data_IF_396031140163
#
_entry.id   IF_396031140163
#
_cell.length_a   1.000
_cell.length_b   1.000
_cell.length_c   1.000
_cell.angle_alpha   90.00
_cell.angle_beta   90.00
_cell.angle_gamma   90.00
#
_symmetry.space_group_name_H-M   'P 1'
#
loop_
_entity.id
_entity.type
_entity.pdbx_description
1 polymer ?
#
# COMPACT_ATOMS: atom_id res chain seq x y z
N UNK A 1 -42.76 11.74 -18.75
CA UNK A 1 -42.31 11.25 -18.27
C UNK A 1 -41.02 10.77 -18.64
N UNK A 2 -39.45 10.91 -18.42
CA UNK A 2 -38.71 10.18 -18.90
C UNK A 2 -39.04 8.52 -18.00
N UNK A 3 -38.76 7.42 -19.20
CA UNK A 3 -39.33 6.00 -18.04
C UNK A 3 -37.80 5.78 -16.99
N UNK A 4 -38.74 4.93 -16.22
CA UNK A 4 -37.88 4.73 -15.18
C UNK A 4 -36.48 3.90 -15.31
N UNK A 5 -35.39 4.55 -14.98
CA UNK A 5 -34.08 3.59 -15.17
C UNK A 5 -34.71 1.75 -14.17
N UNK A 6 -34.24 1.32 -15.57
CA UNK A 6 -34.40 -0.45 -15.20
C UNK A 6 -33.98 -0.79 -13.38
N UNK A 7 -34.30 -0.94 -12.87
CA UNK A 7 -33.64 -1.41 -11.58
C UNK A 7 -32.84 -2.58 -11.72
N UNK A 8 -31.24 -2.49 -11.23
CA UNK A 8 -30.75 -3.91 -11.67
C UNK A 8 -31.20 -4.90 -11.30
N UNK A 9 -31.14 -6.22 -11.98
CA UNK A 9 -31.74 -7.39 -11.11
C UNK A 9 -31.00 -7.94 -10.09
N UNK A 10 -31.89 -8.38 -9.19
CA UNK A 10 -31.50 -8.38 -7.89
C UNK A 10 -30.05 -9.94 -8.11
N UNK A 11 -29.27 -9.49 -7.31
CA UNK A 11 -28.22 -10.90 -7.70
C UNK A 11 -28.70 -11.82 -7.32
N UNK A 12 -28.28 -13.07 -7.85
CA UNK A 12 -28.92 -14.39 -7.95
C UNK A 12 -28.34 -14.48 -6.52
N UNK A 13 -28.66 -16.13 -6.09
CA UNK A 13 -28.05 -16.65 -4.73
C UNK A 13 -26.53 -17.44 -4.93
N UNK A 14 -26.12 -17.67 -5.47
CA UNK A 14 -24.61 -17.50 -5.63
C UNK A 14 -24.00 -15.64 -5.72
N UNK A 15 -24.30 -14.94 -6.34
CA UNK A 15 -24.18 -13.40 -6.42
C UNK A 15 -24.36 -12.82 -4.91
N UNK A 16 -24.96 -13.11 -3.84
CA UNK A 16 -25.42 -12.76 -2.53
C UNK A 16 -24.30 -13.43 -2.12
N UNK A 17 -23.83 -15.14 -2.35
CA UNK A 17 -22.84 -15.34 -0.96
C UNK A 17 -21.16 -14.72 -1.56
N UNK A 18 -21.50 -14.65 -3.27
CA UNK A 18 -19.91 -13.81 -3.46
C UNK A 18 -20.01 -12.21 -2.72
N UNK A 19 -20.86 -11.78 -2.45
CA UNK A 19 -21.17 -10.32 -1.97
C UNK A 19 -20.96 -10.46 -0.26
N UNK A 20 -21.43 -11.38 0.33
CA UNK A 20 -21.43 -11.66 2.07
C UNK A 20 -19.75 -12.10 1.92
N UNK A 21 -19.51 -13.02 0.82
CA UNK A 21 -18.13 -13.29 1.08
C UNK A 21 -17.19 -11.82 1.34
N UNK A 22 -17.15 -11.05 0.06
CA UNK A 22 -16.59 -9.82 -0.03
C UNK A 22 -16.63 -9.11 1.38
N UNK A 23 -18.47 -9.07 1.77
CA UNK A 23 -18.08 -8.29 3.05
C UNK A 23 -17.96 -8.25 3.98
N UNK A 24 -17.26 -9.87 4.35
CA UNK A 24 -16.57 -10.16 5.54
C UNK A 24 -14.89 -10.49 5.18
N UNK A 25 -14.89 -10.14 4.41
CA UNK A 25 -12.79 -10.49 4.13
C UNK A 25 -12.76 -12.09 3.54
N UNK A 26 -13.60 -12.59 3.07
CA UNK A 26 -13.49 -13.88 3.23
C UNK A 26 -12.86 -14.15 1.52
N UNK A 27 -12.15 -13.77 1.35
CA UNK A 27 -11.20 -13.41 -0.33
C UNK A 27 -10.97 -15.27 -0.54
N UNK A 28 -11.05 -16.11 -0.22
CA UNK A 28 -11.15 -17.42 -0.71
C UNK A 28 -12.61 -17.98 -1.21
N UNK A 29 -13.29 -17.69 -0.08
CA UNK A 29 -14.91 -18.24 -0.55
C UNK A 29 -15.57 -16.54 -1.63
N UNK A 30 -14.76 -16.21 -1.60
CA UNK A 30 -15.93 -15.07 -2.75
C UNK A 30 -15.00 -15.47 -3.72
N UNK A 31 -13.82 -15.80 -4.06
CA UNK A 31 -12.91 -15.97 -5.39
C UNK A 31 -13.60 -17.13 -6.08
N UNK A 32 -14.10 -18.18 -4.97
CA UNK A 32 -14.33 -19.85 -4.99
C UNK A 32 -15.63 -19.51 -5.81
N UNK A 33 -16.63 -18.39 -5.05
CA UNK A 33 -18.07 -18.31 -5.36
C UNK A 33 -18.30 -17.23 -6.68
N UNK A 34 -16.97 -16.54 -7.08
CA UNK A 34 -16.98 -15.52 -8.59
C UNK A 34 -16.63 -16.48 -9.34
N UNK A 35 -15.58 -17.73 -9.49
CA UNK A 35 -15.17 -18.64 -10.27
C UNK A 35 -17.10 -19.62 -10.65
N UNK A 36 -17.65 -19.92 -10.11
CA UNK A 36 -19.08 -20.47 -9.88
C UNK A 36 -19.63 -19.53 -10.69
N UNK A 37 -19.79 -18.32 -10.42
CA UNK A 37 -20.48 -17.58 -11.03
C UNK A 37 -19.87 -16.94 -12.43
N UNK A 38 -19.06 -16.83 -12.93
CA UNK A 38 -17.75 -17.20 -13.96
C UNK A 38 -18.53 -17.60 -14.73
N UNK A 39 -18.94 -19.32 -14.24
CA UNK A 39 -19.33 -20.24 -15.28
C UNK A 39 -20.53 -20.89 -15.54
N UNK A 40 -21.58 -20.27 -14.31
CA UNK A 40 -22.69 -20.41 -14.67
C UNK A 40 -23.33 -19.34 -15.37
N UNK A 41 -22.71 -18.02 -15.78
CA UNK A 41 -23.57 -16.66 -15.95
C UNK A 41 -21.96 -16.27 -17.13
N UNK A 42 -21.54 -16.95 -17.95
CA UNK A 42 -20.60 -16.91 -18.98
C UNK A 42 -20.74 -15.51 -19.80
N UNK A 43 -21.57 -14.95 -19.83
CA UNK A 43 -22.00 -13.81 -20.74
C UNK A 43 -21.97 -12.30 -19.85
N UNK A 44 -21.93 -13.16 -18.32
CA UNK A 44 -21.81 -11.54 -17.57
C UNK A 44 -20.48 -10.86 -17.75
N UNK A 45 -19.82 -10.11 -17.69
CA UNK A 45 -18.74 -9.41 -17.74
C UNK A 45 -18.04 -9.11 -16.21
N UNK A 46 -19.19 -8.49 -15.26
CA UNK A 46 -18.90 -8.34 -13.58
C UNK A 46 -18.60 -8.77 -13.29
N UNK A 47 -18.45 -10.54 -13.42
CA UNK A 47 -18.23 -11.35 -12.37
C UNK A 47 -16.06 -12.07 -12.62
N UNK A 48 -15.93 -12.08 -13.75
CA UNK A 48 -14.47 -11.98 -14.14
C UNK A 48 -13.54 -10.78 -13.46
N UNK A 49 -14.30 -9.60 -13.71
CA UNK A 49 -13.77 -8.45 -12.95
C UNK A 49 -13.57 -8.22 -11.61
N UNK A 50 -14.70 -8.84 -10.89
CA UNK A 50 -14.23 -8.94 -9.35
C UNK A 50 -13.74 -9.67 -9.08
N UNK A 51 -13.38 -10.99 -9.87
CA UNK A 51 -12.62 -11.84 -9.56
C UNK A 51 -10.97 -11.77 -9.62
N UNK A 52 -10.97 -10.61 -10.76
CA UNK A 52 -9.49 -10.20 -10.69
C UNK A 52 -8.77 -9.44 -9.75
N UNK A 53 -10.09 -8.41 -9.24
CA UNK A 53 -9.89 -7.67 -7.86
C UNK A 53 -9.89 -8.35 -6.58
N UNK A 54 -10.17 -9.49 -6.42
CA UNK A 54 -10.22 -10.95 -5.08
C UNK A 54 -8.87 -11.04 -5.54
N UNK A 55 -8.27 -12.32 -6.39
CA UNK A 55 -7.41 -12.39 -7.17
C UNK A 55 -6.30 -11.43 -6.64
N UNK A 56 -6.13 -10.54 -6.68
CA UNK A 56 -5.17 -9.25 -6.12
C UNK A 56 -5.13 -9.22 -5.10
N UNK A 57 -6.14 -8.52 -4.43
CA UNK A 57 -6.13 -8.71 -2.97
C UNK A 57 -5.83 -10.19 -2.23
N UNK A 58 -5.16 -11.25 -2.91
CA UNK A 58 -5.07 -12.36 -2.20
C UNK A 58 -3.62 -12.81 -2.80
N UNK A 59 -2.78 -11.93 -3.07
CA UNK A 59 -1.79 -11.89 -4.14
C UNK A 59 -1.14 -12.92 -4.94
N UNK A 60 -2.23 -13.14 -5.39
CA UNK A 60 -2.30 -14.24 -6.65
C UNK A 60 -2.75 -13.58 -7.74
N UNK A 61 -1.73 -12.58 -8.28
CA UNK A 61 -1.52 -11.75 -8.98
C UNK A 61 -1.09 -12.25 -11.02
N UNK A 62 -0.16 -13.37 -10.84
CA UNK A 62 0.17 -14.24 -11.97
C UNK A 62 -1.66 -14.75 -12.63
N UNK A 63 -2.64 -15.46 -11.91
CA UNK A 63 -3.75 -15.93 -11.96
C UNK A 63 -4.35 -14.89 -12.47
N UNK A 64 -4.23 -13.66 -11.66
CA UNK A 64 -5.09 -12.34 -12.07
C UNK A 64 -4.55 -11.75 -12.88
N UNK A 65 -3.33 -11.67 -13.45
CA UNK A 65 -2.78 -11.31 -14.82
C UNK A 65 -3.26 -12.17 -16.06
N UNK A 66 -3.00 -13.04 -16.10
CA UNK A 66 -3.75 -14.55 -17.08
C UNK A 66 -5.38 -14.30 -17.20
N UNK A 67 -6.35 -13.72 -16.09
CA UNK A 67 -7.40 -13.57 -16.26
C UNK A 67 -7.82 -12.44 -16.90
N UNK A 68 -7.04 -11.21 -16.53
CA UNK A 68 -7.24 -9.89 -16.98
C UNK A 68 -6.47 -10.19 -18.44
N UNK A 69 -5.60 -10.92 -19.31
CA UNK A 69 -5.31 -10.81 -20.32
C UNK A 69 -6.42 -11.68 -21.10
N UNK A 70 -6.99 -12.69 -20.59
CA UNK A 70 -8.37 -13.56 -21.28
C UNK A 70 -9.30 -12.35 -21.70
N UNK A 71 -9.69 -11.66 -20.33
CA UNK A 71 -10.18 -11.00 -20.58
C UNK A 71 -10.54 -10.15 -21.92
N UNK A 72 -9.52 -9.03 -21.99
CA UNK A 72 -8.46 -8.07 -22.73
C UNK A 72 -8.84 -8.78 -24.32
N UNK A 73 -8.70 -9.87 -24.31
CA UNK A 73 -8.52 -10.74 -25.68
C UNK A 73 -10.11 -10.96 -26.07
N UNK A 74 -10.49 -11.04 -25.54
CA UNK A 74 -12.94 -11.01 -25.50
C UNK A 74 -12.87 -9.52 -26.12
N UNK A 75 -12.68 -8.98 -25.01
CA UNK A 75 -12.70 -7.08 -25.01
C UNK A 75 -12.32 -6.41 -24.54
N UNK A 76 -10.78 -5.60 -25.75
CA UNK A 76 -9.93 -5.14 -25.74
C UNK A 76 -10.59 -4.23 -25.55
N UNK A 77 -11.51 -3.40 -25.52
CA UNK A 77 -11.92 -1.45 -25.58
C UNK A 77 -12.14 -1.23 -24.22
N UNK A 78 -11.95 -2.16 -23.08
CA UNK A 78 -11.84 -1.62 -21.47
C UNK A 78 -10.50 -0.94 -21.03
N UNK A 79 -10.16 0.26 -21.05
CA UNK A 79 -8.85 1.04 -20.53
C UNK A 79 -8.62 0.44 -19.08
N UNK A 80 -9.85 0.04 -18.24
CA UNK A 80 -9.02 -0.29 -16.95
C UNK A 80 -8.69 -1.77 -16.80
N UNK A 81 -8.89 -2.51 -17.68
CA UNK A 81 -8.33 -3.93 -17.85
C UNK A 81 -6.67 -3.80 -17.83
N UNK A 82 -7.01 -3.24 -18.85
CA UNK A 82 -5.14 -2.75 -19.02
C UNK A 82 -4.62 -2.21 -18.48
N UNK A 83 -5.04 -1.17 -17.54
CA UNK A 83 -4.20 -0.85 -16.49
C UNK A 83 -4.24 -1.58 -15.36
N UNK A 84 -4.96 -1.93 -14.87
CA UNK A 84 -5.07 -3.33 -13.63
C UNK A 84 -4.16 -4.49 -14.49
N UNK A 85 -4.14 -5.01 -15.42
CA UNK A 85 -2.81 -5.98 -16.37
C UNK A 85 -1.27 -5.15 -16.11
N UNK A 86 -1.39 -3.88 -16.21
CA UNK A 86 -0.36 -3.43 -16.33
C UNK A 86 0.54 -3.56 -14.91
N UNK A 87 -0.17 -2.94 -13.65
CA UNK A 87 -0.44 -2.90 -12.33
C UNK A 87 0.31 -4.45 -12.37
N UNK A 88 -0.21 -5.56 -12.58
CA UNK A 88 -0.14 -6.84 -11.73
C UNK A 88 1.19 -7.09 -12.81
N UNK A 89 1.67 -7.31 -13.84
CA UNK A 89 2.83 -7.01 -14.87
C UNK A 89 3.87 -6.59 -14.13
N UNK A 90 3.59 -5.57 -13.66
CA UNK A 90 4.84 -4.56 -12.80
C UNK A 90 4.96 -5.65 -11.31
N UNK A 91 3.96 -5.80 -10.86
CA UNK A 91 4.08 -6.48 -9.88
C UNK A 91 4.66 -7.73 -9.57
N UNK A 92 4.29 -8.67 -10.65
CA UNK A 92 5.28 -10.00 -11.14
C UNK A 92 6.38 -9.70 -11.55
N UNK A 93 6.62 -8.44 -11.88
CA UNK A 93 8.45 -8.23 -12.66
C UNK A 93 8.10 -8.41 -13.99
N UNK A 94 7.12 -8.35 -14.71
CA UNK A 94 7.29 -8.69 -15.99
C UNK A 94 6.99 -6.83 -16.85
N UNK A 95 8.24 -6.20 -16.50
CA UNK A 95 8.43 -4.66 -16.79
C UNK A 95 7.93 -4.28 -18.23
N UNK A 96 8.27 -5.37 -19.08
CA UNK A 96 7.93 -4.93 -20.65
C UNK A 96 6.19 -4.74 -21.06
N UNK A 97 5.86 -6.32 -20.16
CA UNK A 97 4.28 -6.27 -19.89
C UNK A 97 3.55 -5.43 -19.50
N UNK A 98 4.28 -4.79 -18.24
CA UNK A 98 3.51 -3.93 -18.00
C UNK A 98 3.32 -2.58 -18.53
N UNK A 99 4.14 -2.04 -19.53
CA UNK A 99 4.65 -1.28 -20.51
C UNK A 99 3.70 -1.17 -21.77
N UNK A 100 3.53 -2.61 -21.97
CA UNK A 100 2.37 -2.87 -22.85
C UNK A 100 1.65 -2.70 -23.16
N UNK A 101 0.96 -3.36 -21.77
CA UNK A 101 -0.55 -3.05 -21.28
C UNK A 101 -1.13 -1.77 -21.14
N UNK A 102 0.18 -0.46 -20.76
CA UNK A 102 -0.25 0.79 -20.11
C UNK A 102 -0.25 1.62 -21.14
N UNK A 103 0.47 1.36 -22.62
CA UNK A 103 -0.04 1.75 -24.06
C UNK A 103 -1.11 1.45 -24.60
N UNK A 104 -1.51 -0.21 -24.41
CA UNK A 104 -3.07 -0.29 -24.59
C UNK A 104 -4.46 0.25 -24.19
N UNK A 105 -4.11 0.81 -22.93
CA UNK A 105 -4.95 1.74 -21.97
C UNK A 105 -5.55 2.70 -23.01
N UNK A 106 -3.74 3.50 -23.12
CA UNK A 106 -4.10 4.61 -24.07
C UNK A 106 -4.03 4.82 -25.85
N UNK A 107 -3.77 3.14 -26.22
CA UNK A 107 -4.90 3.40 -27.72
C UNK A 107 -6.54 3.47 -27.23
N UNK A 108 -7.23 3.20 -26.24
CA UNK A 108 -8.47 3.32 -26.03
C UNK A 108 -8.47 4.77 -25.39
N UNK A 109 -8.02 4.99 -24.33
CA UNK A 109 -8.34 6.48 -23.86
C UNK A 109 -6.82 7.32 -23.66
N UNK A 110 -6.36 8.00 -24.63
CA UNK A 110 -5.12 8.87 -24.77
C UNK A 110 -4.83 9.51 -24.13
N UNK A 111 -6.05 9.96 -22.87
CA UNK A 111 -6.20 11.16 -21.99
C UNK A 111 -6.07 10.47 -21.15
N UNK A 112 -5.40 9.09 -20.59
CA UNK A 112 -5.48 8.64 -19.34
C UNK A 112 -4.35 8.46 -18.41
N UNK A 113 -4.73 9.66 -17.54
CA UNK A 113 -3.05 9.75 -16.85
C UNK A 113 -2.68 9.12 -15.73
N UNK A 114 -3.65 7.96 -15.15
CA UNK A 114 -2.84 7.12 -14.98
C UNK A 114 -1.69 6.15 -15.67
N UNK A 115 -2.19 5.72 -16.69
CA UNK A 115 -1.45 5.21 -17.58
C UNK A 115 0.44 5.86 -17.73
N UNK A 116 -0.29 7.45 -18.62
CA UNK A 116 1.29 8.45 -18.64
C UNK A 116 1.68 7.91 -17.33
N UNK A 117 0.91 8.48 -15.94
CA UNK A 117 2.23 8.49 -15.36
C UNK A 117 2.93 7.12 -14.93
N UNK A 118 2.45 5.80 -14.90
CA UNK A 118 2.91 4.64 -14.71
C UNK A 118 4.20 4.28 -15.85
N UNK A 119 3.79 5.41 -17.16
CA UNK A 119 4.76 4.87 -17.97
C UNK A 119 6.55 5.84 -17.69
N UNK A 120 5.80 7.28 -16.85
CA UNK A 120 6.86 8.09 -17.41
C UNK A 120 7.58 7.86 -15.41
N UNK A 121 7.02 6.89 -14.60
CA UNK A 121 7.63 6.28 -13.61
C UNK A 121 8.93 5.46 -14.05
N UNK A 122 8.89 4.72 -15.32
CA UNK A 122 9.26 3.74 -15.74
C UNK A 122 10.70 4.51 -16.83
N UNK A 123 10.56 5.13 -17.42
CA UNK A 123 11.30 5.88 -18.89
C UNK A 123 10.93 7.31 -18.85
N UNK A 124 10.84 8.56 -17.51
CA UNK A 124 10.51 9.45 -18.39
C UNK A 124 10.89 10.17 -19.29
N UNK A 125 12.31 10.15 -19.44
CA UNK A 125 13.27 10.45 -20.66
C UNK A 125 12.30 10.36 -22.00
N UNK A 126 11.36 9.38 -21.90
CA UNK A 126 11.22 8.38 -23.28
C UNK A 126 9.61 9.09 -23.51
N UNK A 127 8.88 9.45 -22.60
CA UNK A 127 7.27 10.47 -22.65
C UNK A 127 6.73 11.48 -22.52
N UNK A 128 8.35 12.43 -22.39
CA UNK A 128 7.73 13.78 -22.03
C UNK A 128 7.18 14.37 -23.23
N UNK A 129 7.00 14.10 -24.40
CA UNK A 129 6.58 15.12 -25.65
C UNK A 129 5.00 14.06 -26.05
N UNK A 130 5.23 13.03 -25.68
CA UNK A 130 3.92 12.25 -25.99
C UNK A 130 2.64 12.78 -24.19
N UNK A 131 3.31 12.83 -23.81
CA UNK A 131 2.59 13.47 -21.67
C UNK A 131 1.82 14.63 -22.53
N UNK A 132 3.04 15.68 -23.01
CA UNK A 132 2.54 16.93 -22.98
C UNK A 132 1.14 16.73 -24.05
N UNK A 133 1.42 15.95 -25.10
CA UNK A 133 0.04 16.26 -26.56
C UNK A 133 -0.99 15.22 -25.69
N UNK A 134 -0.59 14.67 -24.81
CA UNK A 134 -2.18 13.88 -23.73
C UNK A 134 -2.59 15.21 -23.43
N UNK A 135 -2.27 16.28 -22.74
CA UNK A 135 -2.68 17.72 -22.08
C UNK A 135 -3.72 18.36 -23.43
N UNK A 136 -5.00 18.31 -22.99
CA UNK A 136 -6.04 18.79 -24.22
C UNK A 136 -6.96 17.68 -24.81
N UNK A 137 -6.19 15.89 -25.04
CA UNK A 137 -7.28 15.14 -25.54
C UNK A 137 -8.01 15.20 -25.13
N UNK A 138 -9.42 14.53 -25.76
CA UNK A 138 -10.82 14.61 -25.00
C UNK A 138 -11.17 13.18 -23.76
N UNK A 139 -11.46 13.30 -22.95
CA UNK A 139 -11.79 12.35 -21.84
C UNK A 139 -10.77 13.20 -20.72
N UNK A 140 -9.76 13.62 -20.55
CA UNK A 140 -9.20 13.70 -19.61
C UNK A 140 -9.93 14.59 -17.98
N UNK A 141 -10.13 13.80 -17.28
CA UNK A 141 -10.62 14.45 -15.93
C UNK A 141 -9.54 14.94 -15.59
N UNK A 142 -10.00 15.56 -13.63
CA UNK A 142 -9.68 16.85 -13.00
C UNK A 142 -7.98 15.57 -12.71
N UNK A 143 -8.46 14.43 -12.56
CA UNK A 143 -7.59 13.63 -12.18
C UNK A 143 -6.24 13.08 -12.93
N UNK A 144 -7.16 12.55 -14.43
CA UNK A 144 -6.13 12.76 -15.43
C UNK A 144 -5.05 13.64 -15.61
N UNK A 145 -5.42 15.03 -15.52
CA UNK A 145 -4.72 16.30 -15.80
C UNK A 145 -3.99 16.08 -14.61
N UNK A 146 -4.38 15.78 -13.74
CA UNK A 146 -2.96 16.19 -12.26
C UNK A 146 -2.58 15.01 -12.60
N UNK A 147 -2.83 13.72 -12.90
CA UNK A 147 -1.52 12.64 -13.09
C UNK A 147 -0.81 12.77 -14.07
N UNK A 148 -1.24 13.11 -15.24
CA UNK A 148 -0.26 14.19 -16.53
C UNK A 148 0.70 14.75 -15.85
N UNK A 149 0.23 15.80 -14.78
CA UNK A 149 1.30 16.89 -14.46
C UNK A 149 2.56 16.11 -13.55
N UNK A 150 2.18 14.58 -12.37
CA UNK A 150 2.90 14.08 -12.79
C UNK A 150 4.21 13.28 -13.02
N UNK A 151 3.43 12.84 -14.40
CA UNK A 151 4.02 11.99 -15.47
C UNK A 151 5.41 13.24 -15.61
N UNK A 152 4.78 14.44 -16.33
CA UNK A 152 6.03 15.37 -16.65
C UNK A 152 6.72 16.09 -15.70
N UNK A 153 6.55 16.10 -13.95
CA UNK A 153 7.64 15.70 -13.07
C UNK A 153 8.22 14.95 -12.86
N UNK A 154 8.00 13.07 -13.12
CA UNK A 154 9.04 12.45 -13.01
C UNK A 154 9.92 12.57 -14.64
N UNK A 155 9.66 12.64 -15.65
CA UNK A 155 10.04 13.28 -16.79
C UNK A 155 11.01 14.07 -16.98
N UNK A 156 10.92 15.47 -16.44
CA UNK A 156 11.83 16.44 -15.84
C UNK A 156 12.58 16.06 -14.56
N UNK A 157 12.65 15.40 -13.99
CA UNK A 157 13.00 14.81 -12.73
C UNK A 157 14.32 13.51 -13.33
N UNK A 158 13.80 12.97 -14.19
CA UNK A 158 14.78 11.89 -14.82
C UNK A 158 16.13 12.98 -15.78
N UNK A 159 15.89 13.98 -16.58
CA UNK A 159 16.39 14.99 -16.72
C UNK A 159 17.63 15.94 -15.81
N UNK A 160 17.09 15.57 -14.47
CA UNK A 160 17.81 16.59 -13.47
C UNK A 160 17.35 18.11 -13.19
N UNK A 161 15.90 17.87 -14.34
CA UNK A 161 15.36 19.61 -14.73
C UNK A 161 14.39 19.44 -12.94
N UNK A 162 15.19 19.91 -11.82
CA UNK A 162 14.11 19.97 -11.10
C UNK A 162 13.48 21.06 -10.32
N UNK A 163 13.46 22.19 -10.65
CA UNK A 163 12.65 23.32 -10.73
C UNK A 163 11.24 22.90 -11.66
N UNK A 164 11.43 22.59 -12.75
CA UNK A 164 10.58 21.94 -13.68
C UNK A 164 9.33 20.97 -13.23
N UNK A 165 10.14 19.83 -11.97
CA UNK A 165 9.54 18.71 -12.08
C UNK A 165 8.95 19.32 -10.86
N UNK A 166 9.49 19.97 -9.96
CA UNK A 166 9.25 20.59 -8.27
C UNK A 166 8.03 21.63 -9.16
N UNK A 167 7.52 21.88 -10.16
CA UNK A 167 6.73 23.12 -10.91
C UNK A 167 5.21 22.12 -10.98
N UNK A 168 5.68 21.01 -11.96
CA UNK A 168 4.64 20.22 -12.22
C UNK A 168 4.36 19.10 -11.12
N UNK A 169 4.66 18.58 -9.98
CA UNK A 169 4.72 18.14 -9.09
C UNK A 169 3.55 19.04 -7.84
N UNK A 170 4.16 20.27 -7.95
CA UNK A 170 3.25 21.11 -7.08
C UNK A 170 1.50 21.34 -7.48
N UNK A 171 1.87 21.72 -9.84
CA UNK A 171 0.27 22.15 -9.61
C UNK A 171 -0.25 20.48 -9.67
N UNK A 172 0.14 19.20 -9.82
CA UNK A 172 -0.32 18.17 -9.95
C UNK A 172 -1.07 17.77 -8.24
N UNK A 173 -0.10 18.25 -7.29
CA UNK A 173 -0.61 18.09 -6.07
C UNK A 173 -1.68 19.25 -5.50
N UNK A 174 -2.17 20.12 -5.60
CA UNK A 174 -3.02 21.30 -5.96
C UNK A 174 -4.44 21.11 -6.67
N UNK A 175 -4.22 20.22 -7.63
CA UNK A 175 -5.24 19.34 -8.36
C UNK A 175 -5.97 18.56 -7.14
N UNK A 176 -4.67 17.23 -6.98
CA UNK A 176 -5.35 16.25 -6.33
C UNK A 176 -5.98 16.86 -4.67
N UNK A 177 -4.93 17.96 -4.17
CA UNK A 177 -5.77 18.48 -3.29
C UNK A 177 -7.09 18.95 -2.98
N UNK A 178 -7.58 19.02 -4.09
CA UNK A 178 -9.07 19.84 -4.64
C UNK A 178 -10.34 18.61 -4.43
N UNK A 179 -9.90 17.36 -5.08
CA UNK A 179 -10.04 16.28 -5.26
C UNK A 179 -10.59 15.63 -3.81
N UNK A 180 -9.22 15.32 -3.38
CA UNK A 180 -9.29 14.66 -1.57
C UNK A 180 -8.75 15.95 -1.07
N UNK A 181 -9.53 16.66 -0.29
CA UNK A 181 -8.85 17.43 0.80
C UNK A 181 -8.25 17.18 1.81
N UNK A 182 -7.14 17.12 2.33
CA UNK A 182 -6.93 16.87 3.93
C UNK A 182 -7.46 17.47 5.08
N UNK A 183 -7.87 16.95 6.03
CA UNK A 183 -8.17 17.85 7.16
C UNK A 183 -6.54 17.89 8.45
N UNK A 184 -6.48 19.17 8.65
CA UNK A 184 -5.25 18.88 9.52
C UNK A 184 -6.32 18.86 11.20
N UNK A 185 -6.92 19.47 11.20
CA UNK A 185 -7.89 19.82 12.54
C UNK A 185 -8.30 18.41 13.35
N UNK A 186 -8.73 17.45 12.20
CA UNK A 186 -9.72 15.99 12.50
C UNK A 186 -8.65 15.35 12.22
N UNK A 187 -7.19 15.63 11.84
CA UNK A 187 -5.79 14.92 11.79
C UNK A 187 -5.48 14.89 13.26
N UNK A 188 -5.07 16.26 14.08
CA UNK A 188 -4.78 16.16 15.07
C UNK A 188 -5.95 15.83 16.07
N UNK A 189 -7.03 16.11 15.84
CA UNK A 189 -8.20 14.78 16.93
C UNK A 189 -8.12 13.82 16.83
N UNK A 190 -7.83 13.15 15.87
CA UNK A 190 -7.07 11.84 15.00
C UNK A 190 -6.10 11.04 16.23
N UNK A 191 -4.75 12.21 16.18
CA UNK A 191 -3.61 11.69 16.69
C UNK A 191 -3.94 11.82 18.61
N UNK A 192 -4.33 12.91 19.14
CA UNK A 192 -4.78 13.02 20.39
C UNK A 192 -5.74 11.78 21.19
N UNK A 193 -6.79 11.31 20.27
CA UNK A 193 -7.47 9.85 20.12
C UNK A 193 -6.80 8.80 20.29
N UNK A 194 -5.49 8.54 19.77
CA UNK A 194 -4.83 7.46 19.62
C UNK A 194 -3.81 7.62 20.99
N UNK A 195 -3.41 8.57 21.06
CA UNK A 195 -2.15 8.75 22.28
C UNK A 195 -3.05 8.61 23.63
N UNK A 196 -4.57 9.08 23.56
CA UNK A 196 -5.17 8.57 25.00
C UNK A 196 -5.43 6.84 25.01
N UNK A 197 -5.65 6.59 23.58
CA UNK A 197 -6.33 5.33 23.56
C UNK A 197 -5.20 4.14 23.78
N UNK A 198 -3.59 5.04 23.70
CA UNK A 198 -2.79 3.56 23.89
C UNK A 198 -2.90 2.89 25.00
N UNK A 199 -2.65 1.82 25.00
CA UNK A 199 -2.57 0.71 26.13
C UNK A 199 -1.39 0.96 26.87
N UNK A 200 -1.40 0.74 28.55
CA UNK A 200 -0.27 -0.01 29.06
C UNK A 200 0.10 -0.71 29.26
N UNK A 201 1.10 -1.41 28.71
CA UNK A 201 1.17 -2.94 28.65
C UNK A 201 2.66 -3.39 29.65
N UNK A 202 2.81 -4.45 30.10
CA UNK A 202 3.89 -4.62 31.02
C UNK A 202 5.03 -5.83 30.35
N UNK A 203 6.46 -5.76 30.09
CA UNK A 203 7.16 -6.50 29.06
C UNK A 203 7.14 -7.76 29.94
N UNK A 204 6.11 -8.59 30.89
CA UNK A 204 6.26 -9.77 31.43
C UNK A 204 5.30 -10.62 30.21
N UNK A 205 4.02 -9.59 30.17
CA UNK A 205 3.04 -10.11 28.72
C UNK A 205 3.47 -10.10 27.57
N UNK A 206 5.09 -10.16 26.97
CA UNK A 206 5.77 -10.39 26.38
C UNK A 206 6.31 -12.11 26.15
N UNK A 207 5.09 -12.42 26.25
CA UNK A 207 5.67 -14.19 26.25
C UNK A 207 6.27 -14.80 24.45
N UNK A 208 7.38 -14.98 24.52
CA UNK A 208 7.92 -15.88 23.79
C UNK A 208 7.39 -16.71 23.18
N UNK A 209 7.17 -17.36 23.67
CA UNK A 209 6.28 -19.26 23.44
C UNK A 209 4.79 -19.12 22.65
N UNK A 210 4.76 -18.08 21.98
CA UNK A 210 3.57 -18.53 21.01
C UNK A 210 3.96 -17.38 19.68
N UNK A 211 3.50 -18.02 18.73
CA UNK A 211 3.50 -17.79 17.19
C UNK A 211 2.41 -16.40 17.53
N UNK A 212 3.18 -14.86 17.08
CA UNK A 212 1.88 -13.66 16.98
C UNK A 212 2.40 -13.11 15.74
N UNK A 213 1.61 -12.39 15.49
CA UNK A 213 0.92 -11.61 14.31
C UNK A 213 2.32 -10.67 14.14
N UNK A 214 3.19 -10.44 13.61
CA UNK A 214 4.10 -9.28 13.01
C UNK A 214 3.52 -7.89 12.26
N UNK A 215 3.10 -6.75 12.40
CA UNK A 215 2.67 -5.72 11.83
C UNK A 215 4.56 -4.95 11.05
N UNK A 216 4.68 -4.87 10.26
CA UNK A 216 5.37 -3.84 9.92
C UNK A 216 4.84 -2.34 9.37
N UNK A 217 4.78 -1.51 10.16
CA UNK A 217 4.51 -0.05 9.80
C UNK A 217 5.45 1.43 9.99
N UNK A 218 4.89 2.01 9.31
CA UNK A 218 5.35 3.18 9.13
C UNK A 218 4.73 4.00 7.76
N UNK A 219 5.31 5.22 7.61
CA UNK A 219 5.06 6.01 6.51
C UNK A 219 5.12 5.15 4.92
N UNK A 220 4.15 5.18 4.08
CA UNK A 220 4.55 4.80 2.88
C UNK A 220 6.03 5.74 2.50
N UNK A 221 6.28 4.54 1.45
CA UNK A 221 7.67 5.03 0.75
C UNK A 221 8.88 5.42 2.19
N UNK A 222 8.86 4.26 3.06
CA UNK A 222 9.95 4.24 4.24
C UNK A 222 10.75 3.29 3.97
N UNK A 223 10.64 1.97 2.77
CA UNK A 223 11.26 0.96 2.48
C UNK A 223 10.25 -0.44 3.13
N UNK A 224 9.48 -0.45 3.81
CA UNK A 224 8.66 -1.39 4.09
C UNK A 224 8.58 -2.81 3.55
N UNK A 225 8.45 -2.37 1.64
CA UNK A 225 8.99 -3.52 0.84
C UNK A 225 9.85 -4.49 0.90
N UNK A 226 11.26 -3.44 1.28
CA UNK A 226 12.57 -4.46 1.22
C UNK A 226 12.28 -5.00 2.23
N UNK A 227 12.12 -4.78 3.86
CA UNK A 227 12.26 -5.49 4.71
C UNK A 227 10.78 -6.58 5.11
N UNK A 228 9.85 -6.36 4.42
CA UNK A 228 8.73 -7.58 4.42
C UNK A 228 9.78 -9.21 3.09
N UNK A 229 10.44 -8.25 2.35
CA UNK A 229 10.80 -9.40 1.17
C UNK A 229 12.47 -10.06 2.26
N UNK A 230 13.01 -9.64 2.69
CA UNK A 230 14.18 -10.27 3.63
C UNK A 230 13.23 -11.08 4.70
N UNK A 231 12.64 -10.59 5.64
CA UNK A 231 12.21 -11.21 6.37
C UNK A 231 10.95 -12.34 5.83
N UNK A 232 10.08 -12.37 4.97
CA UNK A 232 9.50 -12.88 4.04
C UNK A 232 10.30 -14.53 3.25
N UNK A 233 11.74 -14.10 3.23
CA UNK A 233 12.84 -15.22 2.87
C UNK A 233 13.01 -16.01 4.01
N UNK A 234 12.85 -15.97 5.19
CA UNK A 234 12.96 -16.70 6.12
C UNK A 234 11.96 -17.83 6.50
N UNK A 235 12.48 -19.15 6.35
CA UNK A 235 11.94 -20.35 6.45
C UNK A 235 10.63 -20.31 7.16
N UNK A 236 10.66 -19.68 8.38
CA UNK A 236 9.60 -19.39 9.56
C UNK A 236 8.83 -18.54 9.46
N UNK A 237 8.95 -17.18 8.57
CA UNK A 237 8.47 -16.09 8.68
C UNK A 237 7.39 -15.99 7.14
N UNK A 238 5.96 -16.13 7.37
CA UNK A 238 5.29 -15.76 5.97
C UNK A 238 5.17 -14.53 5.59
N UNK A 239 5.63 -13.44 4.28
CA UNK A 239 4.87 -12.44 4.04
C UNK A 239 3.67 -12.38 3.31
N UNK A 240 2.08 -11.72 4.17
CA UNK A 240 1.54 -11.66 3.30
C UNK A 240 0.71 -10.09 2.54
N UNK A 241 1.62 -9.57 2.92
CA UNK A 241 1.69 -8.21 1.67
C UNK A 241 0.83 -7.33 2.26
N UNK A 242 0.21 -6.37 1.64
CA UNK A 242 -0.45 -5.37 2.46
C UNK A 242 -2.44 -5.83 1.96
N UNK A 243 -2.21 -5.77 3.73
CA UNK A 243 -3.95 -5.72 3.83
C UNK A 243 -4.58 -4.71 4.02
N UNK A 244 -5.64 -4.71 3.65
CA UNK A 244 -6.59 -3.46 4.72
C UNK A 244 -7.54 -4.38 5.69
N UNK A 245 -7.41 -5.53 5.82
CA UNK A 245 -8.67 -6.36 6.86
C UNK A 245 -8.62 -5.42 8.86
N UNK A 246 -7.43 -4.89 9.00
CA UNK A 246 -7.25 -4.56 10.33
C UNK A 246 -7.98 -2.88 10.16
N UNK A 247 -8.01 -2.21 8.83
CA UNK A 247 -8.48 -1.20 9.01
C UNK A 247 -10.44 -1.24 8.82
N UNK A 248 -10.64 -2.45 8.29
CA UNK A 248 -11.95 -2.72 7.91
C UNK A 248 -12.52 -3.50 9.21
N UNK A 249 -12.24 -3.83 10.01
CA UNK A 249 -12.42 -5.20 11.29
C UNK A 249 -12.28 -4.05 12.52
N UNK A 250 -11.23 -3.37 12.34
CA UNK A 250 -11.10 -1.85 13.84
C UNK A 250 -12.65 -1.45 13.28
N UNK A 251 -12.90 -0.83 12.29
CA UNK A 251 -14.40 -0.11 11.42
C UNK A 251 -15.74 -0.88 11.92
N UNK A 252 -15.68 -1.89 11.55
CA UNK A 252 -16.84 -3.10 11.93
C UNK A 252 -16.86 -3.02 13.66
N UNK A 253 -15.70 -3.27 14.56
CA UNK A 253 -15.77 -3.69 15.66
C UNK A 253 -16.08 -1.85 16.68
N UNK A 254 -15.55 -0.88 16.42
CA UNK A 254 -16.03 0.30 16.62
C UNK A 254 -17.44 0.54 16.74
N UNK A 255 -18.15 0.18 15.48
CA UNK A 255 -19.27 -0.05 15.50
C UNK A 255 -20.38 -0.82 16.79
N UNK A 256 -19.79 -1.83 16.73
CA UNK A 256 -20.24 -2.36 17.72
C UNK A 256 -20.29 -2.76 19.49
N UNK A 257 -19.25 -1.76 19.69
CA UNK A 257 -19.35 -1.77 21.02
C UNK A 257 -17.91 -0.81 21.82
N UNK A 258 -16.93 -0.82 20.65
CA UNK A 258 -15.35 0.07 20.70
C UNK A 258 -14.62 -0.87 21.45
N UNK A 259 -14.32 0.17 22.86
CA UNK A 259 -13.07 -1.01 23.59
C UNK A 259 -12.99 -1.52 24.94
N UNK A 260 -14.58 -2.05 24.36
CA UNK A 260 -15.04 -3.50 25.63
C UNK A 260 -13.75 -4.44 25.24
N UNK A 261 -13.71 -5.15 26.47
CA UNK A 261 -12.66 -6.05 26.50
C UNK A 261 -13.09 -7.33 25.39
N UNK A 262 -14.23 -7.41 25.44
CA UNK A 262 -14.55 -9.21 24.42
C UNK A 262 -15.04 -8.23 23.15
N UNK A 263 -14.91 -6.83 22.88
CA UNK A 263 -15.06 -6.58 21.93
C UNK A 263 -13.42 -6.92 20.64
N UNK A 264 -12.89 -6.17 22.01
CA UNK A 264 -11.13 -6.82 21.43
C UNK A 264 -10.72 -7.63 21.31
N UNK A 265 -11.18 -9.38 22.14
CA UNK A 265 -11.09 -10.28 21.63
C UNK A 265 -10.77 -10.65 20.60
N UNK A 266 -12.77 -10.38 20.18
CA UNK A 266 -13.45 -10.51 19.38
C UNK A 266 -12.36 -10.73 17.64
N UNK A 267 -11.91 -9.40 17.85
CA UNK A 267 -11.31 -8.61 16.71
C UNK A 267 -9.86 -9.19 16.21
N UNK A 268 -9.58 -9.70 17.51
CA UNK A 268 -8.22 -10.07 17.34
C UNK A 268 -8.55 -11.73 16.79
N UNK A 269 -9.39 -12.34 17.18
CA UNK A 269 -9.90 -13.91 16.55
C UNK A 269 -10.32 -13.82 15.30
N UNK A 270 -11.11 -12.71 14.93
CA UNK A 270 -11.28 -12.42 13.11
C UNK A 270 -10.20 -12.10 12.47
N UNK A 271 -9.24 -11.33 12.94
CA UNK A 271 -8.12 -11.02 12.45
C UNK A 271 -7.34 -12.23 12.22
N UNK A 272 -6.98 -12.98 13.10
CA UNK A 272 -6.35 -14.29 12.84
C UNK A 272 -6.79 -15.29 11.99
N UNK A 273 -8.17 -15.23 11.89
CA UNK A 273 -9.00 -16.13 10.95
C UNK A 273 -9.05 -15.65 9.74
N UNK A 274 -8.62 -14.59 9.40
CA UNK A 274 -8.72 -13.77 7.82
C UNK A 274 -7.30 -13.77 8.03
N UNK A 275 -6.48 -13.38 8.51
CA UNK A 275 -4.97 -13.62 8.20
C UNK A 275 -4.64 -15.60 7.66
N UNK A 276 -5.20 -16.19 8.31
CA UNK A 276 -5.08 -17.29 8.17
C UNK A 276 -5.50 -17.91 6.58
N UNK A 277 -6.44 -17.40 6.27
CA UNK A 277 -7.13 -17.49 4.93
C UNK A 277 -6.23 -17.07 3.63
N UNK A 278 -5.38 -16.18 3.88
CA UNK A 278 -4.37 -15.53 3.13
C UNK A 278 -3.33 -16.24 3.41
N UNK A 279 -2.58 -17.16 4.09
CA UNK A 279 -1.57 -18.46 4.21
C UNK A 279 -1.69 -19.42 3.49
N UNK A 280 -0.37 -19.48 3.12
CA UNK A 280 -0.59 -20.88 2.30
C UNK A 280 0.90 -21.87 2.48
N UNK A 281 1.79 -21.54 3.71
CA UNK A 281 2.28 -22.16 4.39
C UNK A 281 2.44 -22.49 5.36
N UNK A 282 2.64 -23.34 6.50
CA UNK A 282 2.87 -23.89 7.94
C UNK A 282 3.53 -22.91 8.75
N UNK A 283 4.62 -21.97 8.39
CA UNK A 283 5.05 -21.15 9.02
C UNK A 283 5.03 -20.54 10.48
N UNK A 284 5.74 -20.31 11.17
CA UNK A 284 5.12 -20.33 13.07
C UNK A 284 4.41 -18.49 13.02
N UNK A 285 5.10 -17.95 12.04
CA UNK A 285 5.37 -16.09 11.76
C UNK A 285 4.86 -16.12 10.62
N UNK A 286 3.80 -14.89 10.75
CA UNK A 286 3.30 -13.92 10.12
C UNK A 286 3.81 -12.78 9.70
N UNK A 287 4.15 -11.72 8.88
CA UNK A 287 3.64 -10.52 8.39
C UNK A 287 2.69 -9.58 7.69
N UNK A 288 2.17 -9.21 8.68
CA UNK A 288 1.05 -7.94 7.79
C UNK A 288 1.61 -6.56 7.42
N UNK A 289 2.49 -6.15 6.13
CA UNK A 289 2.75 -4.91 5.96
C UNK A 289 2.02 -4.06 5.35
N UNK A 290 1.17 -3.07 6.54
CA UNK A 290 0.17 -2.31 5.53
C UNK A 290 0.91 -0.48 6.19
N UNK A 291 1.43 -0.03 5.93
CA UNK A 291 1.92 1.18 6.47
C UNK A 291 1.42 1.66 7.27
N UNK A 292 -0.10 2.40 6.97
CA UNK A 292 -1.28 2.83 7.74
C UNK A 292 -1.15 1.90 8.57
N UNK A 293 -0.90 0.96 9.84
CA UNK A 293 -1.50 -0.04 10.52
C UNK A 293 -0.94 0.77 11.85
N UNK A 294 -0.01 1.26 11.86
CA UNK A 294 0.20 2.41 12.59
C UNK A 294 -1.08 3.28 13.25
N UNK A 295 -2.01 3.48 12.95
CA UNK A 295 -3.32 3.91 13.08
C UNK A 295 -3.87 2.96 14.30
N UNK A 296 -3.77 2.11 13.84
CA UNK A 296 -4.44 0.44 14.68
C UNK A 296 -3.30 0.31 15.58
N UNK A 297 -2.74 0.78 15.96
CA UNK A 297 -1.25 -0.06 16.69
C UNK A 297 -2.16 -0.47 19.03
N UNK A 298 -2.92 1.07 18.88
CA UNK A 298 -4.02 1.00 20.03
C UNK A 298 -4.76 -0.10 19.96
N UNK A 299 -5.54 -0.34 18.92
CA UNK A 299 -6.01 -1.25 18.97
C UNK A 299 -5.68 -3.07 18.73
N UNK A 300 -4.86 -2.76 17.67
CA UNK A 300 -3.88 -4.32 17.72
C UNK A 300 -3.39 -4.56 19.21
N UNK A 301 -2.65 -3.60 20.27
CA UNK A 301 -2.21 -3.93 21.13
C UNK A 301 -2.56 -4.84 21.91
N UNK A 302 -4.16 -4.22 21.82
CA UNK A 302 -5.66 -4.20 22.98
C UNK A 302 -6.09 -5.84 22.80
N UNK A 303 -6.00 -6.11 21.61
CA UNK A 303 -7.26 -7.19 20.64
C UNK A 303 -6.34 -8.06 20.59
N UNK A 304 -4.71 -7.62 20.59
CA UNK A 304 -3.74 -8.92 20.38
C UNK A 304 -2.82 -8.79 21.17
N UNK A 305 -2.32 -8.83 22.42
CA UNK A 305 -1.66 -8.33 23.17
C UNK A 305 -0.18 -8.82 23.04
N UNK A 306 0.31 -9.87 22.46
CA UNK A 306 1.08 -10.74 21.82
C UNK A 306 2.07 -10.39 20.38
N UNK A 307 0.85 -9.20 20.09
CA UNK A 307 1.15 -8.57 18.18
C UNK A 307 2.36 -8.34 18.83
N UNK A 308 3.70 -8.00 17.74
CA UNK A 308 4.52 -7.40 17.66
C UNK A 308 4.94 -6.09 16.48
N UNK A 309 5.04 -5.81 16.61
CA UNK A 309 5.02 -3.94 15.82
C UNK A 309 6.52 -3.65 15.31
N UNK A 310 6.79 -3.71 13.96
CA UNK A 310 8.24 -2.94 13.73
C UNK A 310 7.91 -1.98 12.77
N UNK A 311 8.26 -0.58 13.63
CA UNK A 311 8.09 0.67 13.48
C UNK A 311 9.67 0.75 12.42
N UNK A 312 9.48 0.66 11.05
CA UNK A 312 10.18 1.39 10.01
C UNK A 312 10.32 2.65 9.74
N UNK A 313 11.06 3.34 10.12
CA UNK A 313 11.21 5.29 9.91
C UNK A 313 12.46 5.20 8.71
N UNK A 314 12.23 6.59 8.01
CA UNK A 314 13.51 6.81 6.99
C UNK A 314 13.20 8.19 7.09
N UNK A 315 14.67 8.58 7.22
CA UNK A 315 15.04 10.37 6.74
C UNK A 315 13.72 11.21 6.87
N UNK A 316 12.95 11.63 7.58
CA UNK A 316 11.90 12.59 7.76
C UNK A 316 11.33 13.42 6.28
N UNK A 317 12.55 14.42 5.94
CA UNK A 317 12.42 14.66 4.49
C UNK A 317 12.30 14.14 3.35
N UNK A 318 13.54 13.22 3.35
CA UNK A 318 13.64 12.17 1.80
C UNK A 318 11.52 11.43 2.39
N UNK A 319 11.62 10.86 3.04
CA UNK A 319 10.12 10.27 3.45
C UNK A 319 8.59 11.84 2.48
N UNK A 320 8.93 12.15 3.71
CA UNK A 320 7.81 13.38 3.18
C UNK A 320 7.97 13.52 1.70
N UNK A 321 9.20 13.93 1.11
CA UNK A 321 9.49 14.59 -0.53
C UNK A 321 8.91 13.15 -1.36
N UNK A 322 9.30 11.89 -0.91
CA UNK A 322 9.07 11.40 -1.50
C UNK A 322 7.52 10.69 -1.93
N UNK A 323 6.49 10.69 -0.65
CA UNK A 323 5.25 10.67 -0.80
C UNK A 323 4.87 12.13 -1.34
N UNK A 324 5.30 13.36 -0.98
CA UNK A 324 4.75 14.92 -2.01
C UNK A 324 5.11 14.53 -3.32
N UNK A 325 5.97 13.96 -4.18
CA UNK A 325 5.81 13.26 -5.61
C UNK A 325 5.58 11.99 -5.74
N UNK A 326 4.43 11.63 -5.41
CA UNK A 326 3.78 10.10 -5.33
C UNK A 326 2.61 10.42 -5.29
N UNK A 327 1.93 10.36 -6.62
CA UNK A 327 0.09 10.28 -7.02
C UNK A 327 -0.48 9.50 -6.18
N UNK A 328 -0.55 9.15 -4.96
CA UNK A 328 -2.04 8.47 -4.21
C UNK A 328 -3.33 8.52 -4.70
N UNK A 329 -3.56 7.73 -5.57
CA UNK A 329 -4.40 7.59 -5.90
C UNK A 329 -6.22 7.18 -4.68
N UNK A 330 -6.24 8.15 -4.07
CA UNK A 330 -7.04 7.79 -2.50
C UNK A 330 -6.11 7.56 -1.06
N UNK A 331 -6.80 7.79 -0.24
CA UNK A 331 -6.92 7.58 1.46
C UNK A 331 -5.04 8.01 2.08
N UNK A 332 -4.64 8.98 1.22
CA UNK A 332 -3.24 9.78 1.30
C UNK A 332 -3.37 11.32 1.16
N UNK A 333 -4.38 11.86 1.25
CA UNK A 333 -4.58 13.54 0.89
C UNK A 333 -3.62 14.46 1.56
N UNK A 334 -2.85 13.64 2.89
CA UNK A 334 -1.81 14.80 3.60
C UNK A 334 -0.37 14.84 2.70
N UNK A 335 -0.38 13.93 1.71
CA UNK A 335 0.93 13.84 0.67
C UNK A 335 0.92 15.16 -0.05
N UNK A 336 -0.32 15.75 -0.86
CA UNK A 336 -0.38 16.55 -1.46
C UNK A 336 0.01 18.23 -1.06
N UNK A 337 0.41 18.32 0.10
CA UNK A 337 1.02 19.60 0.69
C UNK A 337 1.64 19.63 1.65
N UNK A 338 3.00 20.24 1.29
CA UNK A 338 4.48 19.96 2.19
C UNK A 338 3.76 19.87 3.78
N UNK A 339 3.13 21.31 4.41
CA UNK A 339 3.20 21.13 5.80
C UNK A 339 1.92 19.76 6.08
N UNK A 340 0.79 19.63 5.30
CA UNK A 340 0.12 18.32 5.64
C UNK A 340 0.82 17.21 5.81
N UNK A 341 2.01 16.73 4.78
CA UNK A 341 2.51 15.55 5.02
C UNK A 341 3.36 15.63 5.73
N UNK A 342 4.51 16.50 6.11
CA UNK A 342 5.22 16.58 7.44
C UNK A 342 4.59 16.78 8.97
N UNK A 343 3.21 17.59 9.16
CA UNK A 343 2.16 17.35 10.02
C UNK A 343 1.98 16.11 10.41
N UNK A 344 1.44 15.38 9.33
CA UNK A 344 1.38 13.71 9.07
C UNK A 344 2.55 12.88 9.58
N UNK A 345 3.66 13.05 9.49
CA UNK A 345 4.75 12.29 10.06
C UNK A 345 4.96 12.70 11.19
N UNK A 346 4.90 13.58 11.55
CA UNK A 346 5.01 14.36 12.76
C UNK A 346 3.96 12.88 13.86
N UNK A 347 3.07 13.57 13.45
CA UNK A 347 1.93 12.40 13.94
C UNK A 347 1.95 11.32 14.09
N UNK A 348 2.21 10.19 13.26
CA UNK A 348 2.34 9.26 13.24
C UNK A 348 3.88 8.83 14.70
N UNK A 349 4.99 9.55 13.71
CA UNK A 349 5.89 9.61 15.10
C UNK A 349 5.78 9.07 16.01
N UNK A 350 4.89 10.19 16.89
CA UNK A 350 4.61 10.81 18.09
C UNK A 350 3.73 9.74 18.37
N UNK A 351 2.81 9.02 17.84
CA UNK A 351 1.83 7.72 18.27
C UNK A 351 3.02 6.46 18.26
N UNK A 352 4.00 6.31 17.38
CA UNK A 352 4.51 5.46 17.58
C UNK A 352 5.65 5.54 18.80
N UNK A 353 6.41 6.47 18.99
CA UNK A 353 6.94 7.14 20.42
C UNK A 353 6.44 6.51 21.24
N UNK A 354 5.50 6.68 21.14
CA UNK A 354 4.14 6.47 22.47
C UNK A 354 4.00 4.74 22.81
N UNK A 355 3.78 4.22 21.34
CA UNK A 355 3.42 3.46 21.50
C UNK A 355 4.97 2.14 21.88
N UNK A 356 5.91 2.59 21.55
CA UNK A 356 7.32 1.89 22.08
C UNK A 356 7.82 2.04 23.12
N UNK A 357 6.95 3.45 24.15
CA UNK A 357 7.32 3.86 25.56
C UNK A 357 6.35 2.59 26.19
N UNK A 358 5.03 2.37 25.79
CA UNK A 358 3.62 2.25 26.59
C UNK A 358 3.66 0.32 26.70
N UNK A 359 4.29 -0.08 25.62
CA UNK A 359 4.40 -1.20 25.12
C UNK A 359 6.11 -1.75 25.01
N UNK A 360 6.06 -1.95 26.21
CA UNK A 360 8.04 -2.11 26.13
C UNK A 360 8.13 -3.92 25.60
N UNK A 361 8.83 -3.84 24.59
CA UNK A 361 8.80 -5.25 23.81
C UNK A 361 8.21 -5.49 22.70
N UNK A 362 7.18 -4.76 22.32
CA UNK A 362 5.94 -4.88 21.50
C UNK A 362 6.51 -4.39 20.62
N UNK A 363 6.97 -3.15 20.73
CA UNK A 363 7.71 -2.31 19.41
C UNK A 363 8.88 -2.08 19.05
N UNK A 364 9.11 -2.49 17.80
CA UNK A 364 11.10 -2.79 17.55
C UNK A 364 11.03 -1.58 16.37
N UNK A 365 11.39 -0.47 16.51
CA UNK A 365 11.74 0.97 16.01
C UNK A 365 13.49 0.71 14.84
N UNK A 366 12.89 0.65 13.60
CA UNK A 366 14.16 0.17 12.91
C UNK A 366 14.03 1.32 12.07
N UNK A 367 15.57 2.08 11.37
CA UNK A 367 15.64 3.36 10.83
C UNK A 367 16.34 3.06 9.34
N UNK A 368 15.50 3.06 8.39
CA UNK A 368 16.18 2.68 6.93
C UNK A 368 17.36 2.73 6.60
N UNK A 369 17.87 3.94 7.40
CA UNK A 369 19.60 4.55 6.71
C UNK A 369 19.93 3.21 7.44
N UNK A 370 20.14 2.65 8.79
CA UNK A 370 20.76 1.18 8.91
C UNK A 370 20.55 0.34 8.46
N UNK A 371 19.63 0.09 8.10
CA UNK A 371 19.09 -1.08 7.23
C UNK A 371 19.99 -0.96 5.98
N UNK A 372 19.90 0.30 5.75
CA UNK A 372 20.68 0.53 4.09
C UNK A 372 22.29 -0.05 4.29
N UNK A 373 22.27 0.37 5.60
CA UNK A 373 24.35 0.84 5.81
C UNK A 373 24.67 -0.71 6.70
N UNK A 374 23.95 -1.75 7.15
CA UNK A 374 24.10 -2.79 7.56
C UNK A 374 22.73 -3.95 7.42
N UNK A 375 22.06 -4.21 6.81
CA UNK A 375 21.54 -5.37 6.78
C UNK A 375 21.72 -6.54 7.31
N UNK A 376 22.62 -7.25 7.77
CA UNK A 376 22.97 -8.34 8.48
C UNK A 376 22.70 -8.38 9.82
N UNK A 377 23.36 -6.57 10.56
CA UNK A 377 23.05 -6.66 11.67
C UNK A 377 21.71 -6.54 11.99
N UNK A 378 20.57 -5.42 11.41
CA UNK A 378 19.39 -5.22 11.34
C UNK A 378 18.63 -6.13 11.58
N UNK A 379 18.86 -7.62 10.41
CA UNK A 379 18.17 -8.53 10.48
C UNK A 379 18.39 -9.49 11.17
N UNK A 380 19.94 -9.32 12.24
CA UNK A 380 19.76 -10.61 13.02
C UNK A 380 19.16 -9.73 14.54
N UNK A 381 19.64 -8.51 14.62
CA UNK A 381 18.48 -7.49 16.11
C UNK A 381 17.02 -8.23 15.50
N UNK A 382 16.62 -8.12 14.59
CA UNK A 382 14.59 -8.29 14.46
C UNK A 382 14.64 -10.06 14.45
N UNK A 383 15.58 -11.31 14.34
CA UNK A 383 15.38 -12.16 14.72
C UNK A 383 15.61 -12.61 16.02
N UNK A 384 16.66 -12.08 16.77
CA UNK A 384 16.81 -12.00 18.39
C UNK A 384 15.41 -11.33 18.85
N UNK A 385 14.80 -9.87 18.09
CA UNK A 385 13.66 -9.88 19.12
C UNK A 385 12.32 -10.61 18.39
N UNK A 386 12.70 -11.20 17.77
CA UNK A 386 10.99 -11.91 17.43
C UNK A 386 11.41 -13.67 18.01
N UNK A 387 12.52 -14.11 18.35
CA UNK A 387 13.08 -15.43 19.00
C UNK A 387 13.05 -16.52 17.92
N UNK A 388 13.77 -16.16 16.65
CA UNK A 388 14.01 -17.25 15.54
C UNK A 388 15.89 -16.64 15.44
N UNK A 389 16.38 -17.93 14.92
CA UNK A 389 17.99 -17.63 14.51
C UNK A 389 17.55 -17.02 12.75
N UNK A 390 18.47 -16.23 12.89
CA UNK A 390 19.13 -15.34 11.71
C UNK A 390 19.34 -16.57 10.24
N UNK A 391 18.94 -16.75 9.01
CA UNK A 391 18.81 -17.05 8.02
C UNK A 391 19.66 -16.33 6.45
N UNK A 392 20.76 -17.16 6.16
CA UNK A 392 21.41 -16.13 5.38
C UNK A 392 20.67 -15.98 3.97
N UNK A 393 19.55 -16.99 3.57
CA UNK A 393 18.61 -16.52 2.60
C UNK A 393 17.69 -14.62 2.56
N UNK A 394 17.52 -14.17 4.22
CA UNK A 394 17.50 -12.81 4.01
C UNK A 394 17.84 -11.96 3.41
N UNK A 395 19.20 -11.82 3.22
CA UNK A 395 19.98 -11.24 2.56
C UNK A 395 19.89 -11.65 1.03
N UNK A 396 19.31 -12.51 0.11
CA UNK A 396 19.19 -12.65 -0.95
C UNK A 396 18.07 -12.56 -1.44
N UNK A 397 17.84 -10.92 -1.77
CA UNK A 397 16.85 -10.39 -2.38
C UNK A 397 16.30 -10.70 -3.88
N UNK A 398 17.50 -11.45 -4.18
CA UNK A 398 17.32 -12.03 -5.93
C UNK A 398 16.10 -13.27 -5.80
N UNK A 399 16.82 -14.25 -4.78
CA UNK A 399 15.48 -15.48 -4.84
C UNK A 399 14.62 -15.53 -3.68
N UNK A 400 14.45 -14.03 -2.75
CA UNK A 400 13.34 -13.68 -2.07
C UNK A 400 12.09 -13.98 -3.26
N UNK A 401 11.12 -14.95 -3.69
CA UNK A 401 10.52 -15.32 -4.56
C UNK A 401 8.95 -14.56 -4.17
N UNK A 402 8.19 -13.65 -4.97
CA UNK A 402 7.13 -13.13 -4.51
C UNK A 402 6.69 -12.10 -5.22
N UNK A 403 5.70 -11.57 -5.91
CA UNK A 403 5.28 -10.66 -6.17
C UNK A 403 5.28 -9.81 -5.44
N UNK A 404 5.09 -8.10 -5.91
CA UNK A 404 4.85 -7.19 -4.78
C UNK A 404 4.36 -6.14 -5.44
N UNK A 405 2.78 -5.96 -5.12
CA UNK A 405 1.54 -5.23 -5.49
C UNK A 405 2.06 -3.78 -5.32
N UNK A 406 3.03 -2.95 -4.34
CA UNK A 406 3.56 -2.23 -4.02
C UNK A 406 4.15 -1.27 -5.20
N UNK A 407 4.45 0.20 -5.33
CA UNK A 407 5.08 1.39 -5.85
C UNK A 407 6.57 1.03 -5.96
N UNK A 408 6.91 0.26 -4.88
CA UNK A 408 8.22 -0.02 -4.61
C UNK A 408 8.82 -1.12 -5.72
N UNK A 409 7.89 -1.54 -6.36
CA UNK A 409 8.24 -3.20 -6.33
C UNK A 409 9.58 -3.52 -7.41
N UNK A 410 9.96 -2.53 -8.02
CA UNK A 410 11.26 -2.92 -9.07
C UNK A 410 12.52 -1.97 -8.45
N UNK A 411 12.55 -1.38 -7.30
CA UNK A 411 13.31 -1.05 -6.41
C UNK A 411 13.82 -2.26 -5.21
N UNK A 412 13.10 -2.63 -5.03
CA UNK A 412 13.26 -3.41 -3.95
C UNK A 412 13.89 -5.14 -4.84
N UNK A 413 13.80 -5.55 -5.92
CA UNK A 413 14.32 -6.19 -7.18
C UNK A 413 15.72 -6.30 -6.91
N UNK A 414 16.34 -4.68 -6.72
CA UNK A 414 17.65 -4.50 -7.07
C UNK A 414 18.38 -4.74 -6.14
N UNK A 415 19.68 -4.78 -6.39
CA UNK A 415 20.46 -4.69 -4.77
C UNK A 415 20.49 -3.57 -3.96
N UNK A 416 20.75 -3.83 -2.57
CA UNK A 416 20.63 -2.78 -1.62
C UNK A 416 21.57 -1.83 -2.02
N UNK A 417 21.08 -0.06 -2.15
CA UNK A 417 21.77 0.35 -2.35
C UNK A 417 21.02 1.91 -1.62
N UNK A 418 22.09 2.86 -1.53
CA UNK A 418 21.89 4.23 -1.06
C UNK A 418 21.11 4.85 -1.84
N UNK A 419 20.59 4.56 -2.61
CA UNK A 419 20.23 5.59 -4.08
C UNK A 419 18.48 6.16 -3.03
N UNK A 420 18.14 5.63 -2.04
CA UNK A 420 17.16 6.45 -1.32
C UNK A 420 17.14 7.04 -0.04
N UNK A 421 18.53 7.71 0.35
CA UNK A 421 19.00 8.48 1.13
C UNK A 421 19.63 9.89 0.02
N UNK A 422 19.27 10.83 0.57
CA UNK A 422 19.27 12.67 0.59
C UNK A 422 18.28 12.72 -0.86
N UNK A 423 17.60 12.27 -1.59
CA UNK A 423 16.96 12.30 -2.30
C UNK A 423 16.04 13.56 -2.82
N UNK A 424 15.82 14.14 -1.51
CA UNK A 424 15.21 15.55 -1.14
C UNK A 424 16.14 16.92 -1.81
N UNK A 425 17.68 16.48 -1.38
CA UNK A 425 18.71 17.74 -1.45
C UNK A 425 18.48 18.24 -2.88
N UNK A 426 18.23 17.68 -4.10
CA UNK A 426 18.16 18.40 -5.17
C UNK A 426 17.11 19.83 -5.20
N UNK A 427 16.51 19.34 -4.42
CA UNK A 427 15.05 20.47 -4.10
C UNK A 427 14.88 21.11 -2.61
N UNK A 428 16.19 21.46 -2.07
CA UNK A 428 16.24 22.07 -0.52
C UNK A 428 15.56 23.23 -0.96
N UNK A 429 15.82 24.19 -1.99
CA UNK A 429 15.27 25.11 -2.00
C UNK A 429 13.74 25.66 -2.03
N UNK A 430 13.03 24.74 -2.68
CA UNK A 430 11.73 24.92 -2.88
C UNK A 430 11.10 24.13 -1.35
N UNK A 431 11.98 23.46 -0.76
CA UNK A 431 11.42 22.39 0.78
C UNK A 431 11.17 22.98 1.77
N UNK A 432 11.31 24.09 1.78
CA UNK A 432 12.05 25.18 3.40
C UNK A 432 10.23 24.81 3.73
N UNK A 433 9.34 24.97 3.44
CA UNK A 433 7.90 24.41 3.93
C UNK A 433 7.75 23.51 4.80
N UNK A 434 8.19 22.17 4.06
CA UNK A 434 8.66 21.35 4.23
C UNK A 434 9.13 21.26 5.77
N UNK A 435 10.23 21.18 5.85
CA UNK A 435 11.12 21.66 6.52
C UNK A 435 10.99 22.08 7.86
N UNK A 436 10.41 23.05 8.07
CA UNK A 436 9.93 23.90 9.02
C UNK A 436 8.75 23.25 9.50
N UNK A 437 8.22 22.85 8.69
CA UNK A 437 7.04 22.19 9.65
C UNK A 437 7.56 20.59 10.42
N UNK A 438 8.42 20.05 9.98
CA UNK A 438 9.15 18.85 10.26
C UNK A 438 10.00 19.51 11.88
N UNK A 439 10.70 20.73 11.95
CA UNK A 439 10.79 21.17 13.30
C UNK A 439 10.19 21.41 14.20
N UNK A 440 9.06 22.33 14.00
CA UNK A 440 8.14 22.39 14.70
C UNK A 440 7.35 21.19 15.19
#
# INVERSE_FOLDING_TARGET
MPPARPQPPRPSPAGMKAMQALQADRLADAAAALEDLRRLEPGEGRWPRMLVMVLTEMNRHGDAAQLCRALIARDGADPVLHLILGDLERAIGNSDAARHAYRGALDIHPGQGRAWWSLAFYHGEQVETEVRAAFGRPGASPLDQALLHFALGEAAHAQAEHEVAFGHFGTGNDMLARIEPFDPRGFGQEIAALLSDMPQLDESEASADRPAPIFLVGMPRSGSTLLERMLGAHSQVEALGESRSMARLAGLHMQRGGAESAVMSALGSDYLSLSAARRHGAEPFFIDKMHLNWRFVPVILKAMPAARIIDLRRGAMDCCWSNYRFPFQGGHPSSCDQRNIASFYRGYARVMDEANTRAPGRVLRLDYEDLVADADFCLRAICDWIGISFEPSMLDLGKASGPTGTASSEQVRRPLNRKGIGVHEPYREWLEPMAAALRG
#
